data_IF_349171229848
#
_entry.id   IF_349171229848
#
_cell.length_a   1.000
_cell.length_b   1.000
_cell.length_c   1.000
_cell.angle_alpha   90.00
_cell.angle_beta   90.00
_cell.angle_gamma   90.00
#
_symmetry.space_group_name_H-M   'P 1'
#
loop_
_entity.id
_entity.type
_entity.pdbx_description
1 polymer ?
#
# COMPACT_ATOMS: atom_id res chain seq x y z
N UNK A 1 -3.08 -23.39 9.55
CA UNK A 1 -2.83 -21.56 9.50
C UNK A 1 -2.87 -22.16 7.62
N UNK A 2 -3.89 -20.83 7.21
CA UNK A 2 -4.06 -21.08 5.92
C UNK A 2 -3.39 -19.64 5.28
N UNK A 3 -3.54 -19.73 3.93
CA UNK A 3 -2.67 -18.32 3.27
C UNK A 3 -3.31 -18.34 1.49
N UNK A 4 -4.49 -17.46 1.95
CA UNK A 4 -5.76 -17.51 0.77
C UNK A 4 -5.36 -16.00 -0.03
N UNK A 5 -4.34 -15.18 0.41
CA UNK A 5 -4.25 -13.71 -0.34
C UNK A 5 -3.88 -14.04 -1.72
N UNK A 6 -4.21 -13.07 -1.89
CA UNK A 6 -4.65 -12.77 -3.75
C UNK A 6 -4.49 -11.95 -4.81
N UNK A 7 -3.51 -11.70 -5.19
CA UNK A 7 -2.99 -9.81 -5.87
C UNK A 7 -4.56 -10.19 -6.72
N UNK A 8 -4.48 -8.49 -6.78
CA UNK A 8 -5.98 -8.27 -7.71
C UNK A 8 -7.52 -8.37 -7.52
N UNK A 9 -7.46 -9.20 -5.67
CA UNK A 9 -9.01 -9.59 -5.41
C UNK A 9 -9.41 -8.63 -4.75
N UNK A 10 -10.49 -8.34 -5.43
CA UNK A 10 -12.03 -7.87 -4.93
C UNK A 10 -12.57 -7.82 -3.57
N UNK A 11 -13.53 -7.39 -2.66
CA UNK A 11 -13.66 -7.74 -1.45
C UNK A 11 -15.35 -9.16 -1.90
N UNK A 12 -15.75 -8.78 -2.75
CA UNK A 12 -16.64 -10.20 -3.73
C UNK A 12 -15.67 -11.33 -3.45
N UNK A 13 -14.09 -10.90 -4.37
CA UNK A 13 -13.81 -11.93 -4.68
C UNK A 13 -13.07 -12.90 -3.75
N UNK A 14 -12.84 -11.95 -2.33
CA UNK A 14 -12.14 -12.62 -1.01
C UNK A 14 -13.24 -13.40 -0.76
N UNK A 15 -14.66 -12.74 -0.50
CA UNK A 15 -15.67 -13.53 -0.11
C UNK A 15 -15.52 -15.11 -0.59
N UNK A 16 -15.81 -14.78 -2.11
CA UNK A 16 -15.77 -16.18 -2.95
C UNK A 16 -15.41 -16.97 -3.11
N UNK A 17 -13.76 -16.34 -3.02
CA UNK A 17 -12.82 -17.38 -3.37
C UNK A 17 -12.10 -17.97 -2.40
N UNK A 18 -12.01 -17.04 -1.17
CA UNK A 18 -10.77 -17.32 0.01
C UNK A 18 -11.71 -16.93 1.04
N UNK A 19 -12.64 -16.94 1.44
CA UNK A 19 -13.62 -16.96 3.10
C UNK A 19 -14.16 -18.16 2.80
N UNK A 20 -14.96 -18.64 1.52
CA UNK A 20 -15.93 -19.92 1.38
C UNK A 20 -14.92 -20.53 1.30
N UNK A 21 -13.30 -21.14 1.37
CA UNK A 21 -12.41 -22.06 1.38
C UNK A 21 -12.25 -22.15 2.76
N UNK A 22 -12.52 -21.03 3.70
CA UNK A 22 -11.87 -21.27 5.50
C UNK A 22 -12.83 -22.44 6.18
N UNK A 23 -11.87 -22.82 6.90
CA UNK A 23 -12.85 -23.97 7.70
C UNK A 23 -13.18 -22.69 8.82
N UNK A 24 -13.59 -23.54 10.29
CA UNK A 24 -13.74 -22.07 11.45
C UNK A 24 -13.20 -22.53 12.40
N UNK A 25 -12.84 -21.51 13.52
CA UNK A 25 -12.74 -21.76 14.72
C UNK A 25 -11.13 -21.33 14.55
N UNK A 26 -10.73 -20.15 13.25
CA UNK A 26 -9.56 -18.83 13.83
C UNK A 26 -9.15 -18.37 14.99
N UNK A 27 -8.46 -18.06 15.47
CA UNK A 27 -7.85 -17.66 16.43
C UNK A 27 -7.32 -15.99 16.00
N UNK A 28 -7.10 -15.78 14.63
CA UNK A 28 -6.15 -14.53 14.38
C UNK A 28 -6.51 -14.67 12.72
N UNK A 29 -7.15 -13.73 12.43
CA UNK A 29 -7.19 -13.69 10.79
C UNK A 29 -6.63 -12.47 10.47
N UNK A 30 -5.54 -12.04 9.40
CA UNK A 30 -5.11 -11.11 8.98
C UNK A 30 -5.77 -10.63 7.40
N UNK A 31 -6.63 -9.16 7.48
CA UNK A 31 -7.46 -8.83 5.94
C UNK A 31 -6.42 -7.71 5.78
N UNK A 32 -6.16 -7.48 3.91
CA UNK A 32 -6.59 -6.56 3.53
C UNK A 32 -7.15 -6.64 2.38
N UNK A 33 -8.23 -5.42 1.78
CA UNK A 33 -8.89 -5.70 0.99
C UNK A 33 -9.79 -4.35 0.90
N UNK A 34 -10.10 -4.19 -0.72
CA UNK A 34 -10.63 -2.28 -0.68
C UNK A 34 -10.27 -1.86 -1.85
N UNK A 35 -8.82 -2.03 -1.93
CA UNK A 35 -7.93 -0.69 -3.06
C UNK A 35 -8.64 -1.49 -4.34
N UNK A 36 -8.90 -2.52 -4.47
CA UNK A 36 -9.56 -3.30 -6.17
C UNK A 36 -10.89 -2.87 -6.21
N UNK A 37 -11.33 -3.10 -5.06
CA UNK A 37 -12.66 -3.02 -5.69
C UNK A 37 -13.11 -1.33 -6.01
N UNK A 38 -12.25 -0.21 -5.69
CA UNK A 38 -12.61 0.94 -5.89
C UNK A 38 -11.51 1.30 -6.80
N UNK A 39 -10.49 0.46 -7.55
CA UNK A 39 -9.92 0.39 -8.91
C UNK A 39 -8.36 1.87 -8.63
N UNK A 40 -7.97 1.43 -7.15
CA UNK A 40 -6.44 2.55 -6.67
C UNK A 40 -5.71 2.05 -8.21
N UNK A 41 -5.45 0.56 -8.62
CA UNK A 41 -4.68 0.34 -9.75
C UNK A 41 -5.31 1.02 -11.26
N UNK A 42 -6.11 1.29 -10.94
CA UNK A 42 -7.04 1.98 -12.17
C UNK A 42 -6.99 3.77 -12.23
N UNK A 43 -6.89 3.90 -11.29
CA UNK A 43 -6.56 5.57 -10.70
C UNK A 43 -5.12 5.19 -11.55
N UNK A 44 -3.83 4.63 -11.10
CA UNK A 44 -2.24 4.86 -10.80
C UNK A 44 -2.39 4.65 -12.72
N UNK A 45 -3.19 3.88 -13.23
CA UNK A 45 -3.28 3.56 -14.88
C UNK A 45 -3.57 5.29 -15.43
N UNK A 46 -4.67 5.80 -15.00
CA UNK A 46 -5.27 7.27 -15.58
C UNK A 46 -4.73 8.21 -15.19
N UNK A 47 -4.29 7.92 -14.05
CA UNK A 47 -3.23 8.92 -12.89
C UNK A 47 -1.70 9.24 -13.56
N UNK A 48 -0.88 8.25 -14.10
CA UNK A 48 0.24 7.84 -13.49
C UNK A 48 1.36 7.45 -14.42
N UNK A 49 0.33 6.17 -14.99
CA UNK A 49 1.54 5.28 -15.82
C UNK A 49 1.02 5.87 -17.15
N UNK A 50 -0.41 5.88 -18.00
CA UNK A 50 -1.39 5.79 -19.02
C UNK A 50 -1.00 4.30 -19.58
N UNK A 51 -0.63 3.39 -19.11
CA UNK A 51 -0.85 2.42 -19.43
C UNK A 51 -0.78 2.07 -20.55
N UNK A 52 -2.42 2.51 -21.06
CA UNK A 52 -3.29 2.08 -22.20
C UNK A 52 -3.97 3.49 -22.61
N UNK A 53 -3.24 4.50 -22.09
CA UNK A 53 -3.50 6.03 -22.86
C UNK A 53 -2.67 6.33 -24.69
N UNK A 54 -3.64 6.27 -25.62
CA UNK A 54 -3.19 6.81 -26.54
C UNK A 54 -3.68 8.13 -26.85
N UNK A 55 -4.08 8.66 -25.43
CA UNK A 55 -4.77 9.87 -25.95
C UNK A 55 -4.96 11.34 -24.56
N UNK A 56 -3.69 11.05 -24.43
CA UNK A 56 -3.40 12.25 -23.14
C UNK A 56 -4.43 11.76 -22.28
N UNK A 57 -3.79 12.90 -21.23
CA UNK A 57 -4.27 12.90 -19.73
C UNK A 57 -6.22 13.09 -19.53
N UNK A 58 -6.88 12.25 -20.62
CA UNK A 58 -8.03 12.64 -20.86
C UNK A 58 -8.91 11.89 -20.03
N UNK A 59 -9.24 11.10 -19.02
CA UNK A 59 -9.16 10.19 -17.95
C UNK A 59 -8.96 10.32 -16.52
N UNK A 60 -7.87 10.89 -16.51
CA UNK A 60 -7.52 10.80 -14.34
C UNK A 60 -8.96 11.20 -14.15
N UNK A 61 -9.28 12.54 -13.80
CA UNK A 61 -10.68 13.44 -12.87
C UNK A 61 -11.64 12.21 -13.43
N UNK A 62 -12.21 12.05 -14.49
CA UNK A 62 -13.55 10.83 -14.97
C UNK A 62 -13.20 10.13 -13.67
N UNK A 63 -12.11 8.70 -13.63
CA UNK A 63 -11.43 7.68 -13.17
C UNK A 63 -11.49 7.74 -11.75
N UNK A 64 -10.58 9.62 -10.90
CA UNK A 64 -11.10 9.89 -9.81
C UNK A 64 -12.27 9.85 -8.94
N UNK A 65 -13.00 9.95 -9.71
CA UNK A 65 -14.40 10.72 -9.34
C UNK A 65 -15.34 9.15 -9.12
N UNK A 66 -14.95 8.06 -10.35
CA UNK A 66 -15.46 6.97 -10.53
C UNK A 66 -15.30 6.24 -9.07
N UNK A 67 -13.98 6.32 -8.86
CA UNK A 67 -13.38 5.74 -7.37
C UNK A 67 -13.98 6.31 -6.13
N UNK A 68 -14.40 7.70 -6.26
CA UNK A 68 -15.19 8.06 -5.22
C UNK A 68 -16.60 7.68 -5.20
N UNK A 69 -17.25 7.31 -5.85
CA UNK A 69 -18.40 6.79 -6.25
C UNK A 69 -18.58 5.31 -5.84
N UNK A 70 -17.39 4.85 -6.04
CA UNK A 70 -17.13 3.22 -5.53
C UNK A 70 -17.13 2.90 -4.18
N UNK A 71 -16.25 3.90 -3.56
CA UNK A 71 -15.78 4.39 -2.06
C UNK A 71 -17.04 4.83 -1.38
N UNK A 72 -18.06 5.25 -1.96
CA UNK A 72 -19.15 5.50 -1.42
C UNK A 72 -20.72 5.16 -1.44
N UNK A 73 -20.45 4.03 -2.75
CA UNK A 73 -22.04 3.52 -2.85
C UNK A 73 -21.57 1.87 -3.00
N UNK A 74 -20.66 1.31 -3.29
CA UNK A 74 -20.07 0.24 -3.51
C UNK A 74 -19.85 -0.59 -1.94
N UNK A 75 -18.48 0.45 -1.62
CA UNK A 75 -18.01 -0.56 -0.89
C UNK A 75 -18.16 -0.61 0.60
N UNK A 76 -19.15 -0.07 0.92
CA UNK A 76 -19.97 -0.51 2.44
C UNK A 76 -20.61 -1.38 2.40
N UNK A 77 -21.62 -1.93 1.46
CA UNK A 77 -22.36 -3.26 1.56
C UNK A 77 -21.47 -4.58 0.88
N UNK A 78 -20.27 -3.96 0.20
CA UNK A 78 -18.97 -5.35 0.44
C UNK A 78 -18.82 -5.68 1.33
N UNK A 79 -18.34 -4.96 2.17
CA UNK A 79 -17.94 -5.04 3.78
C UNK A 79 -18.46 -5.50 4.85
N UNK A 80 -19.91 -4.81 4.93
CA UNK A 80 -20.95 -5.85 5.26
C UNK A 80 -20.51 -7.64 5.22
N UNK A 81 -20.71 -7.86 3.48
CA UNK A 81 -20.99 -9.13 3.35
C UNK A 81 -19.58 -9.56 3.91
N UNK A 82 -18.67 -9.27 3.47
CA UNK A 82 -17.38 -9.40 3.96
C UNK A 82 -17.15 -10.04 5.29
N UNK A 83 -17.19 -9.22 6.71
CA UNK A 83 -17.15 -9.03 7.51
C UNK A 83 -17.96 -10.15 8.56
N UNK A 84 -19.36 -10.05 8.01
CA UNK A 84 -20.44 -10.99 8.42
C UNK A 84 -19.87 -12.45 7.71
N UNK A 85 -19.43 -12.72 6.91
CA UNK A 85 -18.88 -13.64 6.30
C UNK A 85 -17.71 -13.99 7.55
N UNK A 86 -16.81 -13.36 7.30
CA UNK A 86 -15.41 -13.68 8.22
C UNK A 86 -15.83 -13.77 9.93
N UNK A 87 -16.81 -12.78 10.41
CA UNK A 87 -17.09 -13.29 11.55
C UNK A 87 -17.53 -14.70 12.56
N UNK A 88 -18.01 -15.48 11.43
CA UNK A 88 -18.85 -16.43 11.59
C UNK A 88 -17.63 -17.86 11.56
N UNK A 89 -16.25 -17.60 10.98
CA UNK A 89 -15.00 -17.81 11.28
C UNK A 89 -14.15 -18.12 12.09
N UNK A 90 -14.42 -16.92 13.46
CA UNK A 90 -13.49 -16.73 14.78
C UNK A 90 -14.06 -17.52 15.50
N UNK A 91 -13.06 -17.97 16.34
CA UNK A 91 -13.44 -18.45 17.82
C UNK A 91 -13.64 -17.06 18.37
N UNK A 92 -14.66 -17.27 19.66
CA UNK A 92 -14.79 -16.99 21.01
C UNK A 92 -13.78 -15.76 21.53
N UNK A 93 -14.30 -14.29 21.69
CA UNK A 93 -13.11 -12.94 21.90
C UNK A 93 -11.57 -13.26 21.00
N UNK A 94 -11.89 -13.66 19.32
CA UNK A 94 -11.14 -13.55 18.66
C UNK A 94 -11.37 -12.46 17.76
N UNK A 95 -9.95 -12.23 17.13
CA UNK A 95 -10.06 -10.87 16.28
C UNK A 95 -9.79 -11.08 14.86
N UNK A 96 -10.43 -10.38 13.77
CA UNK A 96 -9.74 -9.97 12.53
C UNK A 96 -9.18 -8.44 12.36
N UNK A 97 -7.91 -8.71 12.54
CA UNK A 97 -7.13 -7.44 12.50
C UNK A 97 -6.80 -6.92 10.67
N UNK A 98 -7.88 -5.93 10.46
CA UNK A 98 -7.45 -5.29 8.83
C UNK A 98 -7.23 -3.90 8.67
N UNK A 99 -5.65 -4.67 8.05
CA UNK A 99 -5.34 -3.09 7.46
C UNK A 99 -5.96 -2.09 6.58
N UNK A 100 -5.17 -1.16 6.55
CA UNK A 100 -6.02 0.08 5.60
C UNK A 100 -4.63 0.16 4.60
N UNK A 101 -4.25 1.00 4.18
CA UNK A 101 -3.66 1.91 2.91
C UNK A 101 -2.79 3.04 3.47
N UNK A 102 -1.46 3.12 3.15
CA UNK A 102 -1.16 4.20 3.09
C UNK A 102 -1.58 5.05 1.95
N UNK A 103 -1.02 6.83 2.14
CA UNK A 103 -0.95 8.16 1.31
C UNK A 103 -0.07 7.63 0.95
N UNK A 104 0.09 7.61 -0.67
CA UNK A 104 1.27 7.53 -1.62
C UNK A 104 2.41 8.73 -1.85
N UNK A 105 2.27 10.09 -1.61
CA UNK A 105 2.57 11.12 -1.22
C UNK A 105 2.42 12.26 -0.47
N UNK A 106 4.04 13.24 -0.01
CA UNK A 106 3.59 14.11 0.42
C UNK A 106 2.67 15.15 -0.44
N UNK A 107 1.98 15.66 -0.38
CA UNK A 107 1.38 16.58 -1.29
C UNK A 107 1.47 18.29 -1.02
N UNK A 108 2.43 18.27 0.08
CA UNK A 108 2.92 19.50 0.75
C UNK A 108 4.29 20.54 0.26
N UNK A 109 5.03 20.03 -0.94
CA UNK A 109 6.03 19.67 -1.54
C UNK A 109 6.34 20.65 -2.37
N UNK A 110 6.55 21.68 -3.10
CA UNK A 110 5.93 22.80 -4.19
C UNK A 110 6.53 21.86 -5.83
N UNK A 111 7.57 21.17 -5.96
CA UNK A 111 8.14 20.27 -6.98
C UNK A 111 7.46 18.90 -7.36
N UNK A 112 5.82 19.08 -6.74
CA UNK A 112 5.02 18.08 -6.97
C UNK A 112 3.93 18.65 -7.32
N UNK A 113 3.11 17.81 -8.43
CA UNK A 113 1.90 17.89 -8.57
C UNK A 113 0.86 18.25 -8.13
N UNK A 114 0.50 19.01 -6.71
CA UNK A 114 -0.33 19.42 -5.41
C UNK A 114 -1.46 18.48 -5.98
N UNK A 115 -2.62 19.52 -6.63
CA UNK A 115 -3.70 19.00 -7.22
C UNK A 115 -4.44 17.34 -7.09
N UNK A 116 -3.64 17.17 -8.20
CA UNK A 116 -3.39 15.29 -8.43
C UNK A 116 -3.85 14.70 -7.19
N UNK A 117 -2.11 14.64 -6.57
CA UNK A 117 -1.64 13.67 -5.62
C UNK A 117 -2.36 14.25 -4.32
N UNK A 118 -2.62 15.09 -4.11
CA UNK A 118 -3.52 15.18 -2.87
C UNK A 118 -5.03 14.70 -3.01
N UNK A 119 -5.91 14.97 -4.38
CA UNK A 119 -6.71 14.00 -4.80
C UNK A 119 -6.85 12.35 -4.65
N UNK A 120 -5.67 11.76 -4.72
CA UNK A 120 -5.09 10.57 -5.08
C UNK A 120 -4.79 10.17 -3.41
N UNK A 121 -4.34 10.83 -2.56
CA UNK A 121 -4.19 10.94 -0.89
C UNK A 121 -5.89 10.86 -0.24
N UNK A 122 -6.66 11.76 -0.96
CA UNK A 122 -7.64 11.61 -0.20
C UNK A 122 -8.72 10.78 -0.69
N UNK A 123 -8.37 9.71 -1.69
CA UNK A 123 -9.42 8.50 -1.97
C UNK A 123 -8.55 7.48 -1.00
N UNK A 124 -7.20 7.48 -0.44
CA UNK A 124 -6.71 6.60 0.41
C UNK A 124 -7.17 6.56 1.77
N UNK A 125 -7.16 7.43 1.81
CA UNK A 125 -8.16 8.10 3.14
C UNK A 125 -9.34 7.91 3.10
N UNK A 126 -9.80 7.87 1.96
CA UNK A 126 -11.91 7.46 2.33
C UNK A 126 -11.95 6.21 1.77
N UNK A 127 -10.80 5.58 1.78
CA UNK A 127 -11.13 3.57 1.61
C UNK A 127 -10.79 3.53 3.13
N UNK A 128 -9.37 4.53 3.89
CA UNK A 128 -9.24 3.89 4.96
C UNK A 128 -10.54 4.13 6.23
N UNK A 129 -11.22 5.27 5.94
CA UNK A 129 -12.39 5.23 6.45
C UNK A 129 -13.29 4.36 6.62
N UNK A 130 -13.78 4.03 5.01
CA UNK A 130 -14.81 2.93 4.51
C UNK A 130 -14.33 1.71 5.79
N UNK A 131 -12.95 1.25 5.78
CA UNK A 131 -12.82 0.11 6.61
C UNK A 131 -12.91 0.69 7.96
N UNK A 132 -12.42 1.79 8.96
CA UNK A 132 -12.79 2.14 9.76
C UNK A 132 -14.50 1.89 9.94
N UNK A 133 -14.88 2.43 9.60
CA UNK A 133 -16.36 2.27 9.60
C UNK A 133 -16.90 1.01 9.39
N UNK A 134 -16.71 0.27 8.52
CA UNK A 134 -16.87 -1.29 8.33
C UNK A 134 -16.82 -2.17 9.58
N UNK A 135 -15.17 -1.93 10.19
CA UNK A 135 -15.15 -2.61 11.33
C UNK A 135 -15.57 -2.30 12.39
N UNK A 136 -16.05 -0.91 12.84
CA UNK A 136 -16.81 -0.42 13.30
C UNK A 136 -18.38 -1.10 13.81
N UNK A 137 -18.90 -1.42 12.53
CA UNK A 137 -20.36 -1.76 11.99
C UNK A 137 -20.16 -3.42 12.60
N UNK A 138 -19.28 -3.92 12.39
CA UNK A 138 -18.86 -5.39 12.37
C UNK A 138 -18.85 -5.95 13.99
N UNK A 139 -18.21 -5.13 14.60
CA UNK A 139 -18.34 -5.17 16.22
C UNK A 139 -16.53 -5.16 16.64
N UNK A 140 -16.48 -5.71 18.29
CA UNK A 140 -15.00 -5.78 19.08
C UNK A 140 -14.38 -6.38 17.92
N UNK A 141 -14.85 -7.40 17.21
CA UNK A 141 -13.78 -8.46 16.39
C UNK A 141 -13.52 -8.19 15.89
N UNK A 142 -13.48 -6.98 15.02
CA UNK A 142 -13.00 -6.24 14.24
C UNK A 142 -12.19 -5.22 14.44
N UNK A 143 -10.43 -5.20 13.81
CA UNK A 143 -9.87 -3.59 14.37
C UNK A 143 -9.29 -3.31 12.79
N UNK A 144 -9.61 -2.14 12.94
CA UNK A 144 -8.61 -1.72 12.06
C UNK A 144 -7.33 -0.92 12.42
N UNK A 145 -6.27 -1.44 11.55
CA UNK A 145 -4.71 -1.39 11.58
C UNK A 145 -4.78 0.00 10.83
N UNK A 146 -4.04 1.04 11.44
CA UNK A 146 -3.94 2.33 10.50
C UNK A 146 -2.22 2.06 10.81
N UNK A 147 -1.63 2.32 9.64
CA UNK A 147 -0.32 2.41 9.35
C UNK A 147 -0.10 3.57 8.09
N UNK A 148 -0.84 4.52 7.97
CA UNK A 148 -0.77 5.59 7.41
C UNK A 148 0.05 6.51 7.72
N UNK A 149 0.19 6.93 8.96
CA UNK A 149 0.83 7.68 9.73
C UNK A 149 2.67 7.21 10.12
N UNK A 150 3.18 6.29 10.09
CA UNK A 150 4.18 5.63 10.14
C UNK A 150 4.85 6.43 8.69
N UNK A 151 4.18 5.60 7.82
CA UNK A 151 4.73 5.97 6.71
C UNK A 151 5.15 7.89 6.21
N UNK A 152 3.93 8.49 6.94
CA UNK A 152 4.53 10.62 7.02
C UNK A 152 5.34 10.29 8.26
N UNK A 153 5.57 9.73 9.21
CA UNK A 153 6.51 9.86 10.24
C UNK A 153 7.70 9.85 9.56
N UNK A 154 7.67 8.43 8.92
CA UNK A 154 9.26 8.03 8.51
C UNK A 154 9.71 8.49 7.30
N UNK A 155 8.96 9.78 6.59
CA UNK A 155 9.04 10.39 4.85
C UNK A 155 9.09 9.43 4.14
N UNK A 156 8.61 8.72 3.74
CA UNK A 156 8.56 7.23 3.71
C UNK A 156 7.76 7.25 2.02
N UNK A 157 7.13 8.27 1.89
CA UNK A 157 6.30 8.63 0.51
C UNK A 157 7.19 9.01 -0.40
N UNK A 158 6.11 8.83 -1.65
CA UNK A 158 7.21 10.05 -2.70
C UNK A 158 6.82 11.44 -2.20
N UNK A 159 7.60 12.18 -2.77
CA UNK A 159 7.59 14.08 -2.89
C UNK A 159 8.15 14.38 -1.61
N UNK A 160 8.66 13.26 -0.29
CA UNK A 160 9.15 13.95 0.55
C UNK A 160 10.72 14.61 0.68
N UNK A 161 10.20 16.28 1.89
CA UNK A 161 11.33 16.80 1.67
C UNK A 161 11.97 17.23 0.85
N UNK A 162 13.20 17.85 0.35
CA UNK A 162 13.55 18.21 -0.46
C UNK A 162 13.77 16.94 -1.67
N UNK A 163 12.96 16.06 -1.48
CA UNK A 163 13.71 15.05 -2.55
C UNK A 163 13.29 15.23 -4.34
N UNK A 164 14.07 15.72 -5.08
CA UNK A 164 13.59 15.73 -6.64
C UNK A 164 13.47 14.41 -7.05
N UNK A 165 12.06 14.24 -7.19
CA UNK A 165 11.93 12.57 -7.86
C UNK A 165 12.09 12.66 -9.80
N UNK A 166 11.98 11.48 -9.87
CA UNK A 166 12.24 10.03 -8.72
C UNK A 166 13.73 9.68 -8.48
N UNK A 167 13.61 8.78 -7.26
CA UNK A 167 14.26 8.92 -6.51
C UNK A 167 14.12 7.65 -5.99
N UNK A 168 14.39 6.13 -7.14
CA UNK A 168 13.79 4.91 -6.71
C UNK A 168 14.56 4.02 -5.62
N UNK A 169 15.97 4.70 -5.58
CA UNK A 169 16.88 4.07 -4.50
C UNK A 169 16.86 5.21 -3.29
N UNK A 170 16.41 6.06 -3.03
CA UNK A 170 15.99 6.96 -2.36
C UNK A 170 16.34 6.12 -0.90
N UNK A 171 17.22 6.58 0.24
CA UNK A 171 17.16 5.79 1.58
C UNK A 171 15.66 6.15 2.36
N UNK A 172 15.47 5.30 3.05
CA UNK A 172 13.86 5.36 3.77
C UNK A 172 12.94 5.47 2.87
N UNK A 173 12.93 5.65 1.34
CA UNK A 173 11.55 4.97 0.66
C UNK A 173 10.93 3.59 1.02
N UNK A 174 9.55 4.15 1.19
CA UNK A 174 8.45 2.95 1.80
C UNK A 174 7.82 2.06 0.88
N UNK A 175 7.97 3.04 -0.51
CA UNK A 175 6.76 2.57 -1.37
C UNK A 175 8.15 1.67 -2.65
N UNK A 176 7.47 0.63 -3.58
CA UNK A 176 8.87 0.65 -4.88
C UNK A 176 8.22 1.53 -5.82
N UNK A 177 9.11 1.91 -6.38
CA UNK A 177 9.57 3.08 -7.47
C UNK A 177 10.00 2.50 -8.76
N UNK A 178 9.97 3.34 -10.03
CA UNK A 178 10.32 2.74 -11.12
C UNK A 178 11.97 2.72 -10.56
N UNK A 179 12.89 1.84 -11.39
CA UNK A 179 14.22 1.48 -11.35
C UNK A 179 14.50 1.30 -9.87
N UNK A 180 13.39 0.88 -9.10
CA UNK A 180 13.99 0.87 -7.36
C UNK A 180 14.99 -1.01 -7.61
N UNK A 181 16.65 -0.20 -7.01
CA UNK A 181 17.57 -1.92 -7.82
C UNK A 181 17.31 -2.41 -6.45
N UNK A 182 17.40 -3.56 -6.63
CA UNK A 182 17.19 -4.97 -5.78
C UNK A 182 18.61 -5.17 -5.05
N UNK A 183 18.27 -4.46 -4.20
CA UNK A 183 19.14 -5.38 -3.19
C UNK A 183 18.33 -6.54 -1.96
N UNK A 184 18.08 -7.44 -2.90
CA UNK A 184 17.59 -8.55 -1.76
C UNK A 184 15.69 -8.76 -2.31
N UNK A 185 15.47 -8.80 -3.14
CA UNK A 185 14.08 -8.75 -3.79
C UNK A 185 13.56 -10.41 -3.92
N UNK A 186 13.75 -11.47 -3.49
CA UNK A 186 12.84 -12.54 -3.26
C UNK A 186 11.97 -12.62 -2.33
N UNK A 187 11.22 -12.01 -2.61
CA UNK A 187 9.52 -12.26 -1.87
C UNK A 187 9.45 -14.03 -1.84
N UNK A 188 10.24 -14.43 -0.87
CA UNK A 188 10.12 -15.60 -0.30
C UNK A 188 9.29 -15.68 0.57
N UNK A 189 8.28 -16.69 0.58
CA UNK A 189 7.67 -17.17 1.48
C UNK A 189 8.37 -17.46 2.77
N UNK A 190 8.02 -16.43 3.93
CA UNK A 190 8.87 -16.59 5.18
C UNK A 190 8.64 -18.29 5.70
N UNK A 191 9.42 -19.17 5.62
CA UNK A 191 9.09 -20.13 6.43
C UNK A 191 9.21 -19.84 7.98
N UNK A 192 7.79 -20.57 8.16
CA UNK A 192 7.56 -20.64 9.60
C UNK A 192 8.43 -20.87 10.84
N UNK A 193 9.85 -21.28 10.18
CA UNK A 193 10.66 -21.84 11.35
C UNK A 193 11.94 -20.91 11.13
N UNK A 194 11.89 -19.66 10.32
CA UNK A 194 13.04 -19.21 10.23
C UNK A 194 13.01 -18.48 11.68
N UNK A 195 14.03 -18.03 12.56
CA UNK A 195 13.95 -17.34 13.95
C UNK A 195 14.06 -15.73 13.68
N UNK A 196 12.89 -15.47 14.72
CA UNK A 196 12.48 -14.25 14.84
C UNK A 196 12.94 -12.88 14.23
N UNK A 197 14.47 -13.03 14.50
CA UNK A 197 15.60 -11.76 14.63
C UNK A 197 16.74 -11.91 14.37
N UNK A 198 17.17 -12.67 13.85
CA UNK A 198 18.42 -13.08 13.19
C UNK A 198 18.68 -13.07 11.35
N UNK A 199 18.55 -11.90 11.22
CA UNK A 199 18.59 -11.02 9.72
C UNK A 199 18.28 -9.74 8.74
N UNK A 200 17.37 -9.13 9.54
CA UNK A 200 17.02 -7.74 9.45
C UNK A 200 18.25 -6.88 10.23
N UNK A 201 19.33 -6.28 9.09
CA UNK A 201 20.06 -6.00 9.75
C UNK A 201 19.57 -4.59 10.49
N UNK A 202 20.59 -4.16 11.92
CA UNK A 202 19.68 -3.20 12.41
C UNK A 202 19.82 -1.85 11.89
N UNK A 203 20.09 -1.81 10.15
CA UNK A 203 19.78 -0.76 9.54
C UNK A 203 18.73 -0.09 9.17
N UNK A 204 17.75 -1.12 8.71
CA UNK A 204 16.25 -0.17 8.41
C UNK A 204 15.69 0.75 9.41
N UNK A 205 16.30 0.30 10.93
CA UNK A 205 16.06 1.45 11.59
C UNK A 205 16.98 2.52 11.95
N UNK A 206 18.16 2.37 11.49
CA UNK A 206 19.37 3.25 11.80
C UNK A 206 19.82 4.36 10.92
N UNK A 207 19.23 3.87 9.17
CA UNK A 207 19.13 4.87 8.46
C UNK A 207 18.24 6.94 8.93
N UNK A 208 17.84 6.37 9.89
CA UNK A 208 17.15 7.84 9.97
C UNK A 208 18.47 9.03 10.38
N UNK A 209 19.62 9.23 10.57
CA UNK A 209 20.47 10.10 10.31
C UNK A 209 21.37 10.28 10.04
N UNK A 210 21.25 10.60 8.42
CA UNK A 210 22.08 10.96 7.30
C UNK A 210 21.36 11.88 6.53
N UNK A 211 21.14 13.53 7.29
CA UNK A 211 20.90 13.81 5.88
C UNK A 211 21.92 14.58 5.51
N UNK A 212 22.58 15.06 4.01
CA UNK A 212 23.12 16.02 3.40
C UNK A 212 23.28 15.18 1.79
N UNK A 213 23.11 16.38 1.16
CA UNK A 213 24.28 16.62 0.16
C UNK A 213 24.14 16.24 -1.46
N UNK A 214 23.35 17.04 -2.05
CA UNK A 214 23.66 17.40 -3.25
C UNK A 214 23.36 16.46 -4.46
N UNK A 215 23.18 16.80 -5.71
CA UNK A 215 23.73 16.87 -7.07
C UNK A 215 22.75 17.37 -8.15
N UNK A 216 23.09 18.66 -8.83
CA UNK A 216 22.52 19.15 -10.14
C UNK A 216 22.39 18.51 -11.62
N UNK A 217 21.11 19.02 -12.00
CA UNK A 217 20.84 18.14 -13.55
C UNK A 217 20.35 19.11 -14.53
N UNK A 218 20.40 19.97 -15.40
CA UNK A 218 20.18 21.22 -16.10
C UNK A 218 19.14 20.62 -17.28
N UNK A 219 17.79 20.88 -17.32
CA UNK A 219 17.02 20.66 -17.79
C UNK A 219 15.55 20.45 -17.60
N UNK A 220 14.69 21.06 -18.21
CA UNK A 220 13.31 21.55 -17.49
C UNK A 220 12.69 19.89 -16.91
N UNK A 221 13.10 19.94 -15.58
CA UNK A 221 12.41 18.39 -14.86
C UNK A 221 11.19 18.35 -15.21
N UNK A 222 10.91 16.87 -15.90
CA UNK A 222 9.59 16.69 -16.41
C UNK A 222 9.09 15.99 -15.28
N UNK A 223 7.80 16.02 -14.48
CA UNK A 223 7.35 15.55 -13.39
C UNK A 223 7.42 13.79 -13.31
N UNK A 224 7.31 13.43 -11.90
CA UNK A 224 7.70 12.25 -11.67
C UNK A 224 6.55 11.22 -12.71
N UNK A 225 5.38 12.06 -12.85
CA UNK A 225 3.96 10.83 -13.86
C UNK A 225 4.28 11.32 -15.52
N UNK A 226 5.36 12.30 -15.82
CA UNK A 226 6.20 12.68 -16.90
C UNK A 226 6.66 11.91 -17.37
N UNK A 227 7.79 11.14 -16.51
CA UNK A 227 9.20 9.87 -16.50
C UNK A 227 8.57 9.06 -16.40
N UNK A 228 7.26 8.53 -15.68
CA UNK A 228 6.83 7.31 -15.66
C UNK A 228 6.32 7.13 -17.25
N UNK A 229 5.31 7.89 -17.36
CA UNK A 229 4.38 7.77 -18.80
C UNK A 229 5.69 7.55 -20.01
N UNK A 230 6.36 8.10 -19.98
CA UNK A 230 7.91 8.52 -20.71
C UNK A 230 8.56 7.05 -20.82
N UNK A 231 8.55 6.11 -19.93
CA UNK A 231 9.19 4.92 -19.74
C UNK A 231 7.97 4.06 -20.11
N UNK A 232 6.73 4.32 -19.86
CA UNK A 232 5.84 3.61 -20.49
C UNK A 232 5.94 3.34 -22.14
N UNK A 233 5.94 4.87 -22.51
CA UNK A 233 5.51 4.61 -23.59
C UNK A 233 7.28 4.08 -24.51
N UNK A 234 8.15 4.50 -24.31
CA UNK A 234 9.61 3.45 -24.43
C UNK A 234 9.10 2.22 -24.20
N UNK A 235 8.88 1.29 -23.44
CA UNK A 235 8.11 0.07 -23.44
C UNK A 235 7.73 -0.59 -24.19
N UNK A 236 6.73 0.70 -24.35
CA UNK A 236 6.09 0.10 -25.65
C UNK A 236 6.45 0.05 -26.91
N UNK A 237 7.20 1.14 -27.23
CA UNK A 237 8.48 0.99 -28.37
C UNK A 237 9.20 0.34 -28.97
N UNK A 238 9.62 0.00 -27.64
CA UNK A 238 10.64 -1.48 -27.66
C UNK A 238 9.98 -2.68 -27.98
N UNK A 239 8.61 -3.01 -27.65
CA UNK A 239 8.01 -4.22 -28.31
C UNK A 239 7.05 -3.94 -29.39
N UNK A 240 7.40 -3.60 -30.54
CA UNK A 240 7.45 -3.61 -31.65
C UNK A 240 6.70 -4.79 -32.46
N UNK A 241 6.38 -5.58 -31.66
CA UNK A 241 5.08 -7.00 -32.51
C UNK A 241 3.74 -6.69 -31.56
N UNK A 242 3.45 -5.95 -31.09
CA UNK A 242 2.40 -5.76 -30.72
C UNK A 242 1.53 -4.45 -31.67
N UNK A 243 0.54 -4.77 -32.52
CA UNK A 243 -0.35 -4.05 -33.15
C UNK A 243 -1.38 -4.65 -32.28
N UNK A 244 -2.35 -3.69 -31.96
CA UNK A 244 -3.31 -4.38 -30.63
C UNK A 244 -4.73 -4.39 -31.66
N UNK A 245 -4.81 -3.08 -32.90
CA UNK A 245 -5.48 -3.43 -33.84
C UNK A 245 -5.51 -2.12 -34.89
N UNK A 246 -5.59 -2.62 -36.09
CA UNK A 246 -5.86 -1.36 -37.17
C UNK A 246 -7.58 -0.60 -36.90
N UNK A 247 -7.34 -0.09 -37.33
CA UNK A 247 -8.48 1.53 -37.46
C UNK A 247 -9.85 0.37 -37.39
N UNK A 248 -10.15 -0.32 -38.36
CA UNK A 248 -11.25 -1.22 -38.65
C UNK A 248 -11.62 -2.28 -37.75
N UNK A 249 -10.94 -2.92 -36.79
CA UNK A 249 -11.03 -3.71 -35.37
C UNK A 249 -10.33 -5.03 -36.37
N UNK A 250 -9.56 -4.91 -37.49
CA UNK A 250 -8.52 -6.03 -37.64
C UNK A 250 -6.89 -6.49 -36.64
N UNK A 251 -6.64 -6.64 -36.77
CA UNK A 251 -4.99 -7.06 -36.00
C UNK A 251 -4.28 -8.32 -36.63
N UNK A 252 -3.02 -8.32 -36.93
CA UNK A 252 -2.23 -8.98 -37.55
C UNK A 252 -1.94 -9.97 -36.64
N UNK A 253 -2.35 -10.07 -35.90
CA UNK A 253 -2.23 -11.61 -34.93
C UNK A 253 -4.06 -11.71 -34.67
N UNK A 254 -4.44 -13.03 -35.03
CA UNK A 254 -5.70 -13.82 -34.59
C UNK A 254 -5.98 -13.61 -33.68
N UNK A 255 -4.79 -13.58 -31.87
CA UNK A 255 -5.41 -13.70 -31.23
C UNK A 255 -6.24 -12.49 -29.99
N UNK A 256 -5.70 -11.45 -30.74
CA UNK A 256 -6.15 -10.02 -30.91
C UNK A 256 -7.20 -9.35 -31.53
N UNK A 257 -7.40 -10.28 -32.44
CA UNK A 257 -8.64 -9.29 -33.19
C UNK A 257 -10.02 -9.36 -32.07
N UNK A 258 -10.16 -8.42 -32.38
CA UNK A 258 -12.04 -7.92 -32.13
C UNK A 258 -11.19 -7.51 -30.14
N UNK A 259 -10.56 -7.15 -29.82
CA UNK A 259 -9.76 -6.76 -28.35
C UNK A 259 -9.92 -5.08 -28.51
N UNK A 260 -10.67 -4.64 -27.71
CA UNK A 260 -10.51 -3.10 -27.29
C UNK A 260 -9.13 -2.82 -26.57
N UNK A 261 -8.60 -3.95 -26.04
CA UNK A 261 -7.67 -3.53 -25.04
C UNK A 261 -6.77 -4.90 -24.22
N UNK A 262 -5.63 -4.93 -24.32
CA UNK A 262 -4.94 -5.68 -23.57
C UNK A 262 -4.91 -5.94 -22.35
N UNK A 263 -4.30 -7.14 -21.69
CA UNK A 263 -4.52 -7.51 -20.11
C UNK A 263 -3.12 -7.08 -19.92
N UNK A 264 -2.82 -6.77 -18.43
CA UNK A 264 -2.13 -5.87 -17.73
C UNK A 264 -0.99 -7.33 -18.09
N UNK A 265 -1.36 -7.66 -17.78
CA UNK A 265 -0.11 -9.31 -17.54
C UNK A 265 0.55 -9.85 -18.94
N UNK A 266 -0.18 -9.11 -19.93
CA UNK A 266 0.61 -9.35 -21.50
C UNK A 266 1.71 -8.58 -22.39
N UNK A 267 1.78 -7.34 -21.29
CA UNK A 267 2.83 -5.96 -21.75
C UNK A 267 3.51 -5.71 -20.42
N UNK A 268 3.37 -5.66 -19.11
CA UNK A 268 3.82 -4.76 -17.93
C UNK A 268 4.56 -5.78 -17.03
N UNK A 269 5.83 -5.42 -17.14
CA UNK A 269 6.62 -6.19 -16.54
C UNK A 269 6.96 -5.89 -14.65
N UNK A 270 6.67 -7.07 -13.90
CA UNK A 270 6.35 -7.43 -12.92
C UNK A 270 7.41 -6.00 -11.98
N UNK A 271 8.64 -5.63 -12.55
CA UNK A 271 8.62 -4.36 -11.51
C UNK A 271 8.19 -3.10 -12.14
N UNK A 272 7.51 -3.02 -12.81
CA UNK A 272 5.99 -1.87 -13.06
C UNK A 272 4.63 -2.46 -12.37
N UNK A 273 4.26 -3.52 -11.89
CA UNK A 273 3.16 -4.09 -11.29
C UNK A 273 3.15 -3.88 -9.69
N UNK A 274 4.62 -3.98 -9.73
CA UNK A 274 4.87 -3.50 -8.08
C UNK A 274 5.27 -1.84 -7.28
N UNK A 275 5.36 -1.10 -8.62
CA UNK A 275 5.34 0.06 -7.67
C UNK A 275 4.14 0.49 -7.42
N UNK A 276 4.57 1.55 -5.64
CA UNK A 276 3.60 1.73 -4.95
C UNK A 276 2.57 0.38 -3.97
N UNK A 277 3.33 -0.75 -4.71
CA UNK A 277 3.66 -1.80 -2.78
C UNK A 277 4.52 -1.12 -1.94
N UNK A 278 4.34 -1.63 -0.72
CA UNK A 278 5.22 -1.38 0.25
C UNK A 278 6.38 -2.25 -0.03
N UNK A 279 8.11 -1.33 -0.30
CA UNK A 279 9.51 -2.27 -0.08
C UNK A 279 9.35 -3.42 1.41
N UNK A 280 10.47 -3.43 1.15
CA UNK A 280 10.49 -4.76 2.66
C UNK A 280 10.30 -3.90 4.00
N UNK A 281 10.67 -2.61 3.95
CA UNK A 281 10.75 -1.49 5.34
C UNK A 281 9.53 -1.54 5.43
N UNK A 282 8.55 -0.77 4.52
CA UNK A 282 7.44 -0.68 4.49
C UNK A 282 6.65 -1.85 5.17
N UNK A 283 6.90 -2.96 4.67
CA UNK A 283 6.12 -4.24 5.03
C UNK A 283 6.56 -4.55 6.80
N UNK A 284 7.51 -4.27 6.99
CA UNK A 284 8.43 -4.23 8.22
C UNK A 284 7.64 -3.63 9.25
N UNK A 285 6.75 -2.26 8.47
CA UNK A 285 6.06 -0.93 9.49
C UNK A 285 4.77 -1.87 9.74
N UNK A 286 4.15 -2.62 8.65
CA UNK A 286 3.29 -2.97 8.70
C UNK A 286 3.34 -4.48 9.61
N UNK A 287 4.13 -5.01 9.19
CA UNK A 287 4.05 -6.14 10.59
C UNK A 287 3.86 -5.77 11.61
N UNK A 288 5.28 -4.99 11.77
CA UNK A 288 5.30 -5.12 13.40
C UNK A 288 4.15 -4.31 14.21
N UNK A 289 3.47 -3.37 13.65
CA UNK A 289 1.88 -2.74 13.79
C UNK A 289 0.76 -3.87 14.26
N UNK A 290 0.65 -4.47 12.85
CA UNK A 290 -0.24 -5.89 12.81
C UNK A 290 0.42 -6.72 14.55
N UNK A 291 1.63 -7.00 14.31
CA UNK A 291 1.89 -8.14 15.62
C UNK A 291 2.17 -7.16 17.09
N UNK A 292 2.38 -6.03 16.98
CA UNK A 292 1.89 -4.87 18.15
C UNK A 292 -0.05 -5.38 18.87
N UNK A 293 -1.02 -5.01 17.51
CA UNK A 293 -2.11 -5.39 17.80
C UNK A 293 -2.44 -7.20 18.19
N UNK A 294 -1.97 -7.93 17.67
CA UNK A 294 -1.97 -9.16 18.30
C UNK A 294 -1.79 -9.30 19.40
N UNK A 295 -0.66 -8.76 19.75
CA UNK A 295 0.30 -8.96 21.52
C UNK A 295 -0.64 -8.46 22.79
N UNK A 296 -1.25 -7.05 22.28
CA UNK A 296 -2.20 -6.05 22.78
C UNK A 296 -3.65 -7.18 23.07
N UNK A 297 -3.96 -7.63 21.73
CA UNK A 297 -5.06 -8.01 22.21
C UNK A 297 -4.82 -9.49 23.13
N UNK A 298 -3.90 -10.47 23.23
CA UNK A 298 -3.24 -11.63 23.92
C UNK A 298 -3.38 -11.30 25.62
N UNK A 299 -2.51 -9.91 25.89
CA UNK A 299 -2.50 -9.51 26.83
C UNK A 299 -3.84 -9.12 27.97
N UNK A 300 -4.69 -8.50 27.27
CA UNK A 300 -6.32 -8.45 27.22
C UNK A 300 -6.66 -9.26 27.70
N UNK A 301 -6.69 -10.51 26.73
CA UNK A 301 -7.04 -12.15 27.25
C UNK A 301 -6.98 -12.91 28.26
N UNK A 302 -5.48 -12.14 28.65
CA UNK A 302 -4.80 -13.08 29.65
C UNK A 302 -4.57 -12.06 31.30
N UNK A 303 -5.65 -10.99 30.77
CA UNK A 303 -5.67 -9.89 31.99
C UNK A 303 -4.49 -9.61 32.69
N UNK A 304 -3.30 -9.32 31.29
CA UNK A 304 -1.73 -8.85 31.81
C UNK A 304 -1.73 -7.32 31.04
N UNK A 305 -1.48 -6.58 31.90
CA UNK A 305 -1.41 -4.77 31.68
C UNK A 305 -0.28 -4.85 30.28
N UNK A 306 -0.81 -3.99 29.47
CA UNK A 306 -0.13 -3.82 27.96
C UNK A 306 0.10 -2.32 28.13
N UNK A 307 1.21 -2.02 27.42
CA UNK A 307 1.69 -0.59 27.08
C UNK A 307 2.98 -0.45 28.10
N UNK A 308 3.71 0.78 27.60
CA UNK A 308 4.52 1.18 28.75
C UNK A 308 4.14 1.81 30.24
N UNK A 309 4.73 0.82 31.44
CA UNK A 309 4.40 1.44 32.61
C UNK A 309 4.35 2.69 32.52
N UNK A 310 3.50 3.54 33.43
CA UNK A 310 3.43 4.47 34.00
C UNK A 310 4.54 4.76 34.91
N UNK A 311 6.19 4.90 34.74
CA UNK A 311 6.50 5.04 35.23
C UNK A 311 6.56 6.05 36.22
N UNK A 312 5.86 5.74 37.60
CA UNK A 312 5.59 6.70 38.67
C UNK A 312 6.58 7.24 39.22
N UNK A 313 7.88 6.67 39.23
CA UNK A 313 9.54 7.11 39.57
C UNK A 313 9.90 8.48 39.12
N UNK A 314 9.24 9.31 37.61
CA UNK A 314 9.87 9.76 37.12
C UNK A 314 9.47 11.17 37.50
N UNK A 315 8.13 11.05 38.91
CA UNK A 315 8.19 12.73 39.35
C UNK A 315 9.26 12.66 40.97
N UNK A 316 9.42 11.26 41.13
CA UNK A 316 10.93 11.90 42.34
C UNK A 316 12.51 11.93 42.77
N UNK A 317 13.09 11.63 41.44
CA UNK A 317 14.33 11.87 41.34
C UNK A 317 14.86 13.13 40.75
N UNK A 318 14.36 14.42 41.44
CA UNK A 318 15.22 15.53 41.93
C UNK A 318 16.57 15.16 42.20
N UNK A 319 17.57 15.07 41.05
CA UNK A 319 18.52 14.56 42.13
C UNK A 319 19.17 15.95 42.88
N UNK A 320 19.49 15.25 44.30
CA UNK A 320 19.96 15.88 45.10
C UNK A 320 21.47 16.24 44.63
N UNK A 321 22.01 17.75 44.38
CA UNK A 321 23.66 17.85 44.33
C UNK A 321 24.02 18.37 43.48
N UNK A 322 23.62 19.92 43.29
CA UNK A 322 24.73 20.69 42.40
C UNK A 322 23.99 21.92 43.22
N UNK A 323 25.40 22.05 44.12
CA UNK A 323 25.94 23.27 44.95
C UNK A 323 26.21 24.24 43.91
N UNK A 324 25.77 25.06 43.91
CA UNK A 324 26.31 26.68 42.75
C UNK A 324 27.82 26.57 43.37
N UNK A 325 28.79 27.07 43.00
CA UNK A 325 30.04 27.45 43.16
C UNK A 325 30.46 28.26 41.69
#
# INVERSE_FOLDING_TARGET
>A
MDYLACSGATSPQVLDKQVSKLGTGYDLITLRSGGNDVGLSDILNACVYQWFSLSGDKGCNDQLDKTERLITDTLPGNYDKLTAALKSKLNTNRKVFWTGYAQFFDSSAADCDKVRRKRMNDLVIAVNHAIRAAAKRAGPEFVFVDYDQYFTLTQGRYCEGSTKEPAANRDGLLFFEWDTKNGRTILTRRDADEPELDGVPADGLMAIDKRQGNSSASGDPLSFEDQISSFVRQAKTANNSLEVALHDNSGADPAYRGRGMLSKDEFIPDSILRVFHPQPAGHAIITNLLVWHIAKQQALLQNVPWGPERDTRAESESCPGATAT
#
